data_IF_087331293595
#
_entry.id   IF_087331293595
#
_cell.length_a   1.000
_cell.length_b   1.000
_cell.length_c   1.000
_cell.angle_alpha   90.00
_cell.angle_beta   90.00
_cell.angle_gamma   90.00
#
_symmetry.space_group_name_H-M   'P 1'
#
loop_
_entity.id
_entity.type
_entity.pdbx_description
1 polymer ?
#
# COMPACT_ATOMS: atom_id res chain seq x y z
N UNK A 1 -20.31 28.95 28.36
CA UNK A 1 -21.21 28.11 27.59
C UNK A 1 -20.15 26.93 26.78
N UNK A 2 -19.41 27.32 25.91
CA UNK A 2 -18.66 26.87 25.07
C UNK A 2 -17.83 25.57 25.73
N UNK A 3 -16.73 26.37 26.58
CA UNK A 3 -16.06 25.67 27.32
C UNK A 3 -16.34 24.86 28.46
N UNK A 4 -17.85 25.11 29.00
CA UNK A 4 -18.22 24.13 30.09
C UNK A 4 -18.45 22.91 29.63
N UNK A 5 -19.06 22.45 28.45
CA UNK A 5 -19.65 21.04 27.65
C UNK A 5 -18.12 20.45 27.80
N UNK A 6 -16.95 21.33 27.48
CA UNK A 6 -15.65 20.34 27.12
C UNK A 6 -15.33 19.79 28.76
N UNK A 7 -15.39 20.21 29.64
CA UNK A 7 -15.04 19.91 31.03
C UNK A 7 -15.92 19.02 31.46
N UNK A 8 -17.27 19.32 31.93
CA UNK A 8 -18.19 18.03 31.88
C UNK A 8 -17.27 16.87 31.25
N UNK A 9 -17.41 16.64 29.67
CA UNK A 9 -17.21 15.33 29.37
C UNK A 9 -16.34 15.08 29.76
N UNK A 10 -15.51 15.44 29.96
CA UNK A 10 -14.03 15.54 30.78
C UNK A 10 -14.11 14.74 32.13
N UNK A 11 -15.08 15.18 32.95
CA UNK A 11 -15.48 14.51 33.76
C UNK A 11 -16.41 13.38 34.04
N UNK A 12 -17.05 13.55 33.39
CA UNK A 12 -18.00 12.24 32.57
C UNK A 12 -16.96 11.08 32.51
N UNK A 13 -16.13 10.71 31.63
CA UNK A 13 -15.45 9.99 31.33
C UNK A 13 -14.55 9.67 32.32
N UNK A 14 -13.85 10.68 32.82
CA UNK A 14 -13.00 10.16 34.38
C UNK A 14 -14.32 9.00 35.17
N UNK A 15 -15.07 9.53 35.39
CA UNK A 15 -16.23 8.38 36.26
C UNK A 15 -16.63 7.26 35.65
N UNK A 16 -16.55 7.50 34.27
CA UNK A 16 -16.68 5.98 33.47
C UNK A 16 -15.55 5.09 33.54
N UNK A 17 -14.18 6.19 33.52
CA UNK A 17 -12.84 5.26 33.57
C UNK A 17 -12.50 4.77 35.05
N UNK A 18 -13.00 4.94 36.42
CA UNK A 18 -13.17 4.59 37.58
C UNK A 18 -13.95 3.61 37.66
N UNK A 19 -15.06 3.84 37.28
CA UNK A 19 -15.58 2.55 37.35
C UNK A 19 -15.44 1.37 36.68
N UNK A 20 -14.88 1.71 35.49
CA UNK A 20 -14.23 0.19 34.62
C UNK A 20 -13.35 -0.30 35.28
N UNK A 21 -12.25 0.64 36.29
CA UNK A 21 -11.22 0.09 36.67
C UNK A 21 -11.66 -0.84 37.64
N UNK A 22 -12.93 -0.22 38.46
CA UNK A 22 -13.40 -0.85 39.99
C UNK A 22 -13.52 -2.17 39.67
N UNK A 23 -14.37 -2.50 38.30
CA UNK A 23 -15.09 -3.44 37.85
C UNK A 23 -13.93 -4.63 37.47
N UNK A 24 -12.55 -4.41 37.04
CA UNK A 24 -11.47 -4.70 36.72
C UNK A 24 -10.85 -5.54 38.08
N UNK A 25 -10.64 -4.79 38.82
CA UNK A 25 -10.16 -4.79 40.13
C UNK A 25 -11.23 -5.97 41.27
N UNK A 26 -12.51 -6.44 40.85
CA UNK A 26 -12.95 -7.26 41.47
C UNK A 26 -13.09 -8.47 40.29
N UNK A 27 -12.85 -8.17 39.31
CA UNK A 27 -12.05 -9.62 38.76
C UNK A 27 -11.08 -9.50 39.20
N UNK A 28 -10.33 -9.03 39.46
CA UNK A 28 -8.60 -9.69 40.01
C UNK A 28 -8.83 -10.21 41.07
N UNK A 29 -9.81 -9.89 42.19
CA UNK A 29 -10.34 -10.39 43.42
C UNK A 29 -10.87 -11.85 43.10
N UNK A 30 -11.34 -12.18 42.21
CA UNK A 30 -11.25 -13.66 41.84
C UNK A 30 -10.14 -13.94 40.91
N UNK A 31 -9.53 -13.52 40.26
CA UNK A 31 -8.46 -14.14 39.45
C UNK A 31 -7.17 -13.43 39.91
N UNK A 32 -6.33 -13.42 40.81
CA UNK A 32 -5.49 -12.60 40.69
C UNK A 32 -4.06 -12.31 39.82
N UNK A 33 -4.26 -13.53 39.39
CA UNK A 33 -3.00 -13.67 38.72
C UNK A 33 -2.70 -13.78 37.02
N UNK A 34 -4.29 -12.66 36.85
CA UNK A 34 -4.38 -12.97 35.09
C UNK A 34 -3.83 -11.70 34.81
N UNK A 35 -2.68 -11.70 33.87
CA UNK A 35 -2.17 -10.91 33.21
C UNK A 35 -2.92 -10.05 32.37
N UNK A 36 -3.69 -10.26 31.81
CA UNK A 36 -4.42 -9.32 30.88
C UNK A 36 -5.20 -7.90 31.94
N UNK A 37 -5.70 -8.35 33.02
CA UNK A 37 -6.72 -7.91 34.02
C UNK A 37 -5.36 -6.84 34.69
N UNK A 38 -4.23 -7.18 35.10
CA UNK A 38 -3.45 -6.43 35.85
C UNK A 38 -2.81 -5.53 34.43
N UNK A 39 -2.44 -6.00 33.33
CA UNK A 39 -2.49 -4.91 32.29
C UNK A 39 -3.32 -3.74 32.26
N UNK A 40 -4.65 -4.24 31.80
CA UNK A 40 -6.22 -3.09 31.78
C UNK A 40 -5.90 -2.19 32.99
N UNK A 41 -5.62 -2.62 33.84
CA UNK A 41 -5.87 -1.98 35.12
C UNK A 41 -4.85 -1.04 35.15
N UNK A 42 -3.37 -1.34 35.16
CA UNK A 42 -2.78 -0.55 34.85
C UNK A 42 -2.65 0.71 33.99
N UNK A 43 -2.94 0.28 32.32
CA UNK A 43 -3.23 1.72 31.46
C UNK A 43 -4.66 2.26 31.95
N UNK A 44 -5.44 1.75 32.62
CA UNK A 44 -6.78 2.58 32.56
C UNK A 44 -6.23 3.72 34.16
N UNK A 45 -5.03 2.95 34.62
CA UNK A 45 -4.67 3.83 35.86
C UNK A 45 -4.25 5.56 35.38
N UNK A 46 -3.44 5.01 34.31
CA UNK A 46 -2.73 6.04 33.29
C UNK A 46 -3.83 7.18 32.86
N UNK A 47 -4.63 6.57 32.13
CA UNK A 47 -5.64 6.83 31.36
C UNK A 47 -6.62 8.07 32.88
N UNK A 48 -6.77 7.95 33.81
CA UNK A 48 -7.02 8.16 34.61
C UNK A 48 -6.60 9.47 34.86
N UNK A 49 -5.51 9.39 35.06
CA UNK A 49 -4.36 10.55 35.74
C UNK A 49 -4.23 11.26 34.84
N UNK A 50 -4.02 10.73 33.49
CA UNK A 50 -4.22 12.08 32.17
C UNK A 50 -5.34 12.70 32.29
N UNK A 51 -6.33 12.31 32.38
CA UNK A 51 -7.87 12.65 32.42
C UNK A 51 -7.92 13.64 33.59
N UNK A 52 -7.37 13.49 34.59
CA UNK A 52 -7.40 14.25 35.89
C UNK A 52 -6.72 15.91 35.67
N UNK A 53 -5.37 15.58 35.17
CA UNK A 53 -4.37 16.25 34.82
C UNK A 53 -4.81 17.62 34.04
N UNK A 54 -5.62 16.86 32.96
CA UNK A 54 -6.61 17.70 32.11
C UNK A 54 -7.69 18.77 32.13
N UNK A 55 -8.44 18.34 33.29
CA UNK A 55 -9.16 18.68 33.95
C UNK A 55 -8.39 19.58 35.15
N UNK A 56 -7.47 19.66 35.57
CA UNK A 56 -6.83 20.47 36.47
C UNK A 56 -6.06 21.75 35.55
N UNK A 57 -5.80 21.50 34.26
CA UNK A 57 -5.06 22.01 33.55
C UNK A 57 -6.72 23.38 33.04
N UNK A 58 -7.20 22.64 32.91
CA UNK A 58 -8.76 23.10 32.36
C UNK A 58 -9.33 24.06 33.38
N UNK A 59 -9.73 23.46 34.47
CA UNK A 59 -9.80 24.80 35.56
C UNK A 59 -9.04 25.69 36.20
N UNK A 60 -7.83 25.50 36.45
CA UNK A 60 -6.83 26.23 36.56
C UNK A 60 -5.91 27.31 35.40
N UNK A 61 -6.48 27.40 34.81
CA UNK A 61 -6.29 28.06 33.12
C UNK A 61 -6.15 29.59 33.50
N UNK A 62 -5.74 30.30 33.95
CA UNK A 62 -5.43 31.91 33.68
C UNK A 62 -6.16 32.68 32.73
N UNK A 63 -7.15 33.20 32.21
CA UNK A 63 -7.67 34.28 31.34
C UNK A 63 -6.41 34.94 31.33
N UNK A 64 -5.75 35.54 30.62
CA UNK A 64 -5.21 36.47 30.03
C UNK A 64 -4.52 35.96 28.82
N UNK A 65 -5.15 37.08 27.58
CA UNK A 65 -4.91 37.59 26.34
C UNK A 65 -2.82 38.36 26.56
N UNK A 66 -1.91 37.68 25.70
CA UNK A 66 -1.19 38.54 24.95
C UNK A 66 -0.03 37.87 25.19
N UNK A 67 0.89 37.96 24.03
CA UNK A 67 2.17 37.41 23.58
C UNK A 67 2.91 38.90 23.24
N UNK A 68 4.05 38.75 24.12
CA UNK A 68 5.49 38.88 23.55
C UNK A 68 6.80 38.20 24.16
N UNK A 69 7.31 36.91 23.96
CA UNK A 69 8.81 37.21 23.72
C UNK A 69 9.61 37.07 25.28
N UNK A 70 10.65 36.11 25.06
CA UNK A 70 10.91 34.73 25.94
C UNK A 70 12.28 35.58 27.02
N UNK A 71 12.10 35.74 28.26
CA UNK A 71 12.87 35.45 29.35
C UNK A 71 12.98 34.08 30.06
N UNK A 72 14.59 33.04 30.15
CA UNK A 72 14.56 32.22 31.51
C UNK A 72 14.61 33.04 32.58
N UNK A 73 14.42 32.80 33.70
CA UNK A 73 15.27 31.16 34.19
C UNK A 73 14.65 30.29 35.15
N UNK A 74 14.78 29.03 35.06
CA UNK A 74 15.19 27.88 36.39
C UNK A 74 13.75 26.96 36.41
N UNK A 75 14.04 26.03 36.42
CA UNK A 75 13.37 24.93 37.01
C UNK A 75 13.00 24.34 37.92
N UNK A 76 12.00 23.81 38.14
CA UNK A 76 12.05 22.51 39.10
C UNK A 76 11.87 21.57 38.45
N UNK A 77 13.12 20.47 38.61
CA UNK A 77 13.38 19.15 37.95
C UNK A 77 11.86 18.26 37.97
N UNK A 78 11.23 18.54 36.72
CA UNK A 78 10.73 16.80 36.24
C UNK A 78 12.20 15.97 35.29
N UNK A 79 12.46 14.81 36.31
CA UNK A 79 12.58 14.02 35.48
C UNK A 79 11.86 13.37 34.00
N UNK A 80 11.72 14.17 33.41
CA UNK A 80 11.71 13.70 32.01
C UNK A 80 12.35 12.73 31.43
N UNK A 81 12.03 11.32 31.37
CA UNK A 81 12.71 10.43 30.29
C UNK A 81 12.56 10.90 29.48
N UNK A 82 13.39 11.75 28.75
CA UNK A 82 14.17 12.43 27.66
C UNK A 82 14.56 10.53 26.63
N UNK A 83 13.27 9.96 26.72
CA UNK A 83 13.49 9.06 25.35
C UNK A 83 13.60 9.71 24.16
N UNK A 84 15.09 9.62 23.99
CA UNK A 84 15.64 10.15 22.75
C UNK A 84 15.24 9.50 21.74
N UNK A 85 14.09 10.22 21.17
CA UNK A 85 12.89 10.01 19.72
C UNK A 85 13.99 10.41 18.66
N UNK A 86 14.46 9.16 18.18
CA UNK A 86 15.90 9.36 17.24
C UNK A 86 15.04 9.90 15.64
N UNK A 87 13.71 9.51 15.65
CA UNK A 87 13.01 10.20 14.31
C UNK A 87 11.45 10.54 15.06
N UNK A 88 10.94 11.40 14.72
CA UNK A 88 9.72 12.43 14.46
C UNK A 88 8.40 11.70 13.99
N UNK A 89 7.06 11.94 14.40
CA UNK A 89 6.27 11.44 13.67
C UNK A 89 6.54 12.56 12.41
N UNK A 90 5.70 12.02 11.09
CA UNK A 90 6.07 12.39 10.14
C UNK A 90 7.99 12.29 8.75
N UNK A 91 8.57 11.64 9.86
CA UNK A 91 9.80 11.73 9.69
C UNK A 91 10.17 10.47 8.33
N UNK A 92 10.50 10.77 7.50
CA UNK A 92 10.75 9.84 6.31
C UNK A 92 12.31 8.80 6.84
N UNK A 93 11.89 7.55 6.85
CA UNK A 93 12.65 6.63 7.21
C UNK A 93 12.79 5.48 6.15
N UNK A 94 13.67 4.64 6.08
CA UNK A 94 13.78 3.55 5.83
C UNK A 94 13.80 2.31 6.92
N UNK A 95 12.42 1.19 6.42
CA UNK A 95 12.23 0.38 7.80
C UNK A 95 12.53 -1.41 7.12
N UNK A 96 13.29 -1.64 7.99
CA UNK A 96 13.25 -3.42 7.67
C UNK A 96 12.23 -4.19 7.61
N UNK A 97 12.02 -4.96 6.46
CA UNK A 97 10.79 -5.51 6.60
C UNK A 97 11.73 -6.99 5.46
N UNK A 98 11.33 -8.22 6.17
CA UNK A 98 11.85 -9.33 5.90
C UNK A 98 13.53 -9.42 5.04
N UNK A 99 14.11 -8.82 6.03
CA UNK A 99 15.34 -8.51 5.27
C UNK A 99 15.68 -7.19 4.43
N UNK A 100 14.82 -7.23 3.83
CA UNK A 100 14.93 -5.78 2.67
C UNK A 100 14.19 -4.00 3.43
N UNK A 101 14.89 -3.49 3.22
CA UNK A 101 14.54 -2.00 3.79
C UNK A 101 13.73 -1.54 2.65
N UNK A 102 12.58 -0.37 3.30
CA UNK A 102 11.66 -0.31 2.54
C UNK A 102 11.37 1.41 3.14
N UNK A 103 11.01 2.01 1.95
CA UNK A 103 10.89 3.37 2.25
C UNK A 103 9.22 3.63 3.07
N UNK A 104 8.96 4.22 4.09
CA UNK A 104 8.51 4.16 5.49
C UNK A 104 8.31 5.89 5.46
N UNK A 105 7.30 5.89 6.19
CA UNK A 105 7.03 7.38 6.93
C UNK A 105 6.76 7.39 8.48
N UNK A 106 7.08 7.62 9.19
CA UNK A 106 6.59 7.46 10.79
C UNK A 106 5.34 8.19 11.05
N UNK A 107 4.33 7.83 11.43
CA UNK A 107 3.03 8.00 11.57
C UNK A 107 2.81 8.17 13.49
N UNK A 108 3.36 7.79 14.05
CA UNK A 108 3.48 8.03 15.61
C UNK A 108 4.48 7.08 16.13
N UNK A 109 4.47 7.70 17.57
CA UNK A 109 5.46 6.65 18.44
C UNK A 109 4.92 6.79 19.41
N UNK A 110 4.77 5.00 20.09
CA UNK A 110 4.34 4.33 21.82
C UNK A 110 5.37 5.36 22.40
N UNK A 111 4.28 5.36 23.82
CA UNK A 111 5.16 5.58 24.69
C UNK A 111 6.44 4.20 24.77
N UNK A 112 6.08 3.24 24.62
CA UNK A 112 7.14 1.58 24.61
C UNK A 112 8.34 2.25 24.03
N UNK A 113 8.22 3.31 23.02
CA UNK A 113 9.42 3.60 22.31
C UNK A 113 9.44 2.44 20.93
N UNK A 114 8.56 2.02 21.04
CA UNK A 114 7.88 1.52 19.25
C UNK A 114 7.17 2.61 18.57
N UNK A 115 7.45 2.43 17.19
CA UNK A 115 7.76 3.74 15.94
C UNK A 115 6.32 2.67 14.95
N UNK A 116 5.04 3.70 14.77
CA UNK A 116 4.63 2.67 13.58
C UNK A 116 4.82 3.48 12.58
N UNK A 117 5.14 2.81 11.54
CA UNK A 117 5.45 3.30 10.06
C UNK A 117 4.48 2.68 9.16
N UNK A 118 4.51 3.86 8.35
CA UNK A 118 3.46 3.03 7.31
C UNK A 118 4.66 2.84 5.91
N UNK A 119 4.63 2.40 5.25
CA UNK A 119 5.72 2.35 4.22
C UNK A 119 4.52 2.71 2.99
N UNK A 120 5.04 2.89 1.72
CA UNK A 120 5.21 3.77 0.77
C UNK A 120 5.40 2.74 -0.46
N UNK A 121 4.38 2.91 -1.32
CA UNK A 121 4.25 1.91 -2.01
C UNK A 121 3.10 0.06 -1.98
N UNK A 122 3.24 0.43 -0.49
CA UNK A 122 2.12 -1.01 0.03
C UNK A 122 1.10 -0.39 0.52
N UNK A 123 1.20 0.61 1.18
CA UNK A 123 -0.19 1.68 1.74
C UNK A 123 -0.39 0.79 3.20
N UNK A 124 0.57 -0.11 3.70
CA UNK A 124 0.03 -1.39 5.01
C UNK A 124 1.09 -0.43 6.02
N UNK A 125 0.79 -0.28 7.51
CA UNK A 125 1.75 -0.19 8.61
C UNK A 125 2.26 -1.21 9.20
N UNK A 126 3.05 -0.68 10.13
CA UNK A 126 3.49 -1.70 11.00
C UNK A 126 4.26 -0.75 12.24
N UNK A 127 4.40 -1.80 13.50
CA UNK A 127 4.59 -1.35 14.50
C UNK A 127 6.48 -1.98 14.72
N UNK A 128 7.45 -1.26 14.72
CA UNK A 128 9.05 -1.42 14.36
C UNK A 128 9.34 -0.59 15.80
N UNK A 129 10.72 -1.30 15.91
CA UNK A 129 11.90 -0.96 17.24
C UNK A 129 12.67 0.52 16.35
N UNK A 130 13.45 0.88 16.58
CA UNK A 130 14.50 1.86 16.19
C UNK A 130 15.29 0.34 15.62
N UNK A 131 15.74 -0.54 15.93
CA UNK A 131 16.93 -1.04 15.07
C UNK A 131 16.73 -1.89 13.89
N UNK A 132 14.90 -1.52 13.18
CA UNK A 132 14.26 -1.83 12.06
C UNK A 132 14.52 -0.53 11.38
N UNK A 133 14.65 0.79 11.67
CA UNK A 133 14.83 1.37 11.19
C UNK A 133 15.93 2.42 10.78
N UNK A 134 16.08 3.02 9.38
CA UNK A 134 17.21 4.43 9.52
C UNK A 134 16.92 5.15 8.57
N UNK A 135 17.48 6.39 8.92
CA UNK A 135 17.83 7.39 8.64
C UNK A 135 17.48 6.71 7.10
N UNK A 136 16.64 7.81 6.16
CA UNK A 136 16.67 8.10 4.56
C UNK A 136 18.53 8.98 3.97
N UNK A 137 19.35 7.99 3.64
CA UNK A 137 20.61 8.58 3.03
C UNK A 137 20.09 9.72 1.70
N UNK A 138 20.30 10.80 1.68
CA UNK A 138 20.28 11.87 0.87
C UNK A 138 21.79 12.84 0.58
N UNK A 139 21.82 12.69 -0.74
CA UNK A 139 22.83 13.31 -1.07
C UNK A 139 22.40 15.19 -1.29
N UNK A 140 23.15 15.64 -0.59
CA UNK A 140 22.38 17.03 -0.56
C UNK A 140 22.48 17.60 -1.64
N UNK A 141 23.61 17.49 -2.53
CA UNK A 141 24.02 17.88 -4.09
C UNK A 141 23.29 17.83 -4.88
N UNK A 142 22.81 16.42 -4.87
CA UNK A 142 21.70 15.90 -5.93
C UNK A 142 20.27 16.39 -5.39
N UNK A 143 20.37 16.85 -4.42
CA UNK A 143 18.77 17.19 -3.42
C UNK A 143 18.57 18.44 -3.95
N UNK A 144 19.55 19.49 -3.99
CA UNK A 144 19.82 20.61 -4.11
C UNK A 144 19.46 20.99 -6.01
N UNK A 145 19.31 20.21 -6.62
CA UNK A 145 18.91 20.21 -8.30
C UNK A 145 17.95 19.91 -8.51
N UNK A 146 17.19 19.13 -7.21
CA UNK A 146 15.25 19.26 -7.65
C UNK A 146 14.74 20.43 -7.00
N UNK A 147 13.66 20.35 -8.56
CA UNK A 147 13.04 21.53 -8.08
C UNK A 147 12.21 21.05 -6.42
N UNK A 148 11.51 22.38 -5.71
CA UNK A 148 11.10 21.74 -4.41
C UNK A 148 9.51 20.77 -4.71
N UNK A 149 9.30 20.22 -3.96
CA UNK A 149 8.28 19.00 -3.60
C UNK A 149 7.06 19.64 -4.20
N UNK A 150 6.36 20.81 -4.02
CA UNK A 150 5.29 21.83 -4.70
C UNK A 150 5.31 21.59 -6.56
N UNK A 151 6.09 21.72 -6.94
CA UNK A 151 6.38 22.17 -8.41
C UNK A 151 6.55 20.72 -9.40
N UNK A 152 6.97 19.78 -8.81
CA UNK A 152 6.87 18.45 -9.13
C UNK A 152 5.89 17.84 -9.63
N UNK A 153 5.36 17.85 -10.92
CA UNK A 153 3.91 17.23 -11.12
C UNK A 153 3.95 16.23 -12.16
N UNK A 154 2.40 15.43 -12.86
CA UNK A 154 2.98 14.58 -13.36
C UNK A 154 3.75 14.52 -14.79
N UNK A 155 4.10 13.43 -15.28
CA UNK A 155 5.21 13.56 -16.31
C UNK A 155 6.41 14.21 -15.88
N UNK A 156 6.92 14.62 -15.06
CA UNK A 156 8.47 15.20 -14.59
C UNK A 156 9.39 13.97 -14.68
N UNK A 157 10.52 14.44 -15.71
CA UNK A 157 11.09 13.21 -15.50
C UNK A 157 12.77 13.52 -14.64
N UNK A 158 12.77 12.17 -14.04
CA UNK A 158 13.41 12.56 -12.72
C UNK A 158 14.75 11.00 -12.63
N UNK A 159 15.66 11.12 -12.10
CA UNK A 159 15.97 9.58 -11.71
C UNK A 159 15.58 9.16 -10.03
N UNK A 160 15.00 7.90 -9.76
CA UNK A 160 14.11 7.41 -8.84
C UNK A 160 15.71 5.99 -8.05
N UNK A 161 15.50 6.69 -6.54
CA UNK A 161 16.52 5.34 -5.97
C UNK A 161 14.88 3.75 -5.80
N UNK A 162 15.38 2.80 -6.59
CA UNK A 162 14.86 1.58 -6.37
C UNK A 162 15.16 0.98 -5.01
N UNK A 163 14.23 0.69 -4.10
CA UNK A 163 14.23 0.09 -2.82
C UNK A 163 15.05 -1.54 -2.79
N UNK A 164 14.40 -2.21 -3.70
CA UNK A 164 15.31 -3.48 -3.80
C UNK A 164 16.60 -3.46 -4.04
N UNK A 165 17.43 -2.74 -4.74
CA UNK A 165 18.61 -3.21 -4.85
C UNK A 165 19.58 -1.84 -4.77
N UNK A 166 18.88 -0.57 -3.95
CA UNK A 166 19.07 0.70 -4.03
C UNK A 166 19.93 1.30 -5.00
N UNK A 167 19.81 1.12 -6.00
CA UNK A 167 20.11 1.97 -7.44
C UNK A 167 19.06 2.47 -7.91
N UNK A 168 19.63 4.00 -8.53
CA UNK A 168 18.74 4.81 -9.01
C UNK A 168 18.76 5.10 -10.46
N UNK A 169 17.56 4.62 -10.98
CA UNK A 169 17.18 4.71 -12.34
C UNK A 169 16.14 5.68 -12.76
N UNK A 170 16.73 6.02 -14.08
CA UNK A 170 15.64 6.83 -14.67
C UNK A 170 14.14 6.86 -14.64
N UNK A 171 13.22 7.67 -14.41
CA UNK A 171 11.67 7.36 -14.13
C UNK A 171 11.01 8.88 -14.32
N UNK A 172 10.14 8.67 -14.74
CA UNK A 172 9.14 9.63 -14.90
C UNK A 172 7.81 9.98 -13.60
N UNK A 173 7.57 10.87 -13.41
CA UNK A 173 6.72 10.63 -11.92
C UNK A 173 5.19 10.91 -12.83
N UNK A 174 4.16 10.05 -11.94
CA UNK A 174 3.16 9.64 -13.02
C UNK A 174 1.51 9.93 -12.06
N UNK A 175 1.96 10.30 -10.72
CA UNK A 175 1.20 10.71 -9.75
C UNK A 175 2.02 11.41 -8.34
N UNK A 176 1.58 12.49 -8.14
CA UNK A 176 2.13 12.94 -6.87
C UNK A 176 0.98 12.32 -5.67
N UNK A 177 1.64 12.36 -4.23
CA UNK A 177 1.00 11.45 -3.56
C UNK A 177 0.85 12.18 -2.12
N UNK A 178 0.29 12.18 -1.33
CA UNK A 178 0.43 12.73 -0.24
C UNK A 178 2.23 12.73 0.79
N UNK A 179 2.46 11.44 0.60
CA UNK A 179 3.56 11.40 1.41
C UNK A 179 5.25 11.00 0.41
N UNK A 180 4.48 11.18 -0.99
CA UNK A 180 5.66 10.97 -1.92
C UNK A 180 5.63 10.79 -2.95
N UNK A 181 5.63 10.38 -4.35
CA UNK A 181 5.56 10.21 -5.57
C UNK A 181 5.46 8.85 -5.72
N UNK A 182 4.26 8.33 -6.95
CA UNK A 182 4.27 7.42 -7.71
C UNK A 182 5.49 7.70 -9.15
N UNK A 183 6.02 6.68 -9.44
CA UNK A 183 6.82 7.13 -10.09
C UNK A 183 6.84 5.75 -11.39
N UNK A 184 7.31 5.86 -12.67
CA UNK A 184 7.32 4.89 -13.56
C UNK A 184 8.75 4.56 -14.16
N UNK A 185 9.01 3.96 -14.17
CA UNK A 185 11.06 3.62 -14.07
C UNK A 185 10.67 2.80 -15.88
N UNK A 186 11.78 3.81 -16.35
CA UNK A 186 11.71 3.83 -18.25
C UNK A 186 12.31 2.37 -19.10
N UNK A 187 12.95 1.42 -18.09
CA UNK A 187 13.35 0.59 -18.36
C UNK A 187 12.81 -0.43 -18.79
N UNK A 188 11.72 -0.71 -17.08
CA UNK A 188 11.29 -2.32 -16.89
C UNK A 188 9.72 -1.89 -16.80
N UNK A 189 9.31 -0.64 -16.81
CA UNK A 189 7.78 -0.11 -16.76
C UNK A 189 6.93 -0.56 -15.46
N UNK A 190 7.92 -0.57 -14.66
CA UNK A 190 7.58 -1.08 -13.11
C UNK A 190 7.53 0.38 -12.59
N UNK A 191 5.89 0.86 -11.69
CA UNK A 191 5.93 1.69 -11.43
C UNK A 191 5.58 1.70 -9.67
N UNK A 192 6.35 2.62 -8.82
CA UNK A 192 6.54 2.92 -7.44
C UNK A 192 6.44 3.66 -6.80
N UNK A 193 5.63 3.49 -5.94
CA UNK A 193 5.98 4.87 -4.74
C UNK A 193 6.79 5.06 -4.12
N UNK A 194 7.70 6.25 -4.03
CA UNK A 194 8.60 6.77 -3.59
C UNK A 194 8.81 7.76 -2.80
N UNK A 195 9.27 8.35 -1.42
CA UNK A 195 9.27 9.69 -0.98
C UNK A 195 10.47 10.69 -2.25
N UNK A 196 10.20 12.12 -1.35
CA UNK A 196 11.41 12.61 -2.20
C UNK A 196 12.81 12.78 -1.91
N UNK A 197 13.25 12.31 -0.82
CA UNK A 197 14.49 11.63 -0.42
C UNK A 197 14.95 10.53 -1.59
N UNK A 198 13.89 9.95 -2.16
CA UNK A 198 14.53 9.18 -3.15
C UNK A 198 15.00 9.87 -4.71
N UNK A 199 14.22 10.81 -5.08
CA UNK A 199 14.32 11.54 -6.41
C UNK A 199 15.77 12.18 -6.52
N UNK A 200 16.63 11.92 -7.63
CA UNK A 200 17.43 12.68 -8.38
C UNK A 200 16.96 13.12 -9.32
N UNK A 201 17.60 14.73 -9.55
CA UNK A 201 17.63 15.36 -10.67
C UNK A 201 17.76 14.31 -11.99
N UNK A 202 17.33 14.62 -13.52
CA UNK A 202 17.86 13.83 -14.12
C UNK A 202 19.17 14.05 -14.71
N UNK A 203 20.15 13.87 -14.53
CA UNK A 203 21.70 14.32 -15.24
C UNK A 203 21.22 14.08 -16.90
N UNK A 204 21.31 15.18 -17.58
CA UNK A 204 21.62 15.35 -18.78
C UNK A 204 22.85 14.87 -18.66
N UNK A 205 23.56 13.92 -19.08
CA UNK A 205 24.83 13.44 -19.74
C UNK A 205 25.14 14.56 -21.04
N UNK A 206 25.35 15.64 -20.79
CA UNK A 206 26.58 16.46 -21.99
C UNK A 206 27.02 15.69 -22.75
N UNK A 207 26.70 14.96 -23.58
CA UNK A 207 27.75 13.97 -24.61
C UNK A 207 28.17 15.03 -25.49
N UNK A 208 29.15 15.88 -24.92
CA UNK A 208 29.76 16.63 -25.94
C UNK A 208 30.86 15.94 -27.03
N UNK A 209 30.16 15.94 -28.43
CA UNK A 209 30.78 15.57 -29.56
C UNK A 209 29.68 16.14 -30.25
N UNK A 210 29.91 17.17 -31.36
CA UNK A 210 30.19 17.37 -32.26
C UNK A 210 28.91 18.08 -32.76
N UNK A 211 28.30 18.95 -33.51
CA UNK A 211 27.80 20.12 -34.33
C UNK A 211 27.53 19.10 -35.48
N UNK A 212 26.42 18.59 -35.73
CA UNK A 212 25.87 19.97 -37.52
C UNK A 212 24.31 19.70 -37.56
N UNK A 213 24.02 21.24 -36.99
CA UNK A 213 23.05 21.67 -38.38
C UNK A 213 21.75 20.69 -38.71
N UNK A 214 20.62 21.76 -38.27
CA UNK A 214 19.76 22.05 -38.76
C UNK A 214 18.61 22.58 -38.24
N UNK A 215 18.54 24.10 -38.52
CA UNK A 215 17.34 25.15 -37.93
C UNK A 215 16.25 24.80 -38.98
N UNK A 216 14.94 24.93 -38.45
CA UNK A 216 13.58 25.29 -38.99
C UNK A 216 12.72 25.17 -38.54
N UNK A 217 12.03 26.45 -37.95
CA UNK A 217 10.63 26.70 -37.47
C UNK A 217 10.52 27.57 -38.32
N UNK A 218 9.37 28.40 -38.75
CA UNK A 218 7.85 27.51 -38.13
C UNK A 218 6.59 28.04 -39.47
N UNK A 219 5.87 28.04 -39.57
CA UNK A 219 4.86 27.88 -39.94
C UNK A 219 3.61 28.35 -39.72
N UNK A 220 2.25 29.06 -39.08
CA UNK A 220 0.70 28.32 -38.58
C UNK A 220 0.15 27.95 -39.93
N UNK A 221 -1.18 27.16 -39.76
CA UNK A 221 -2.08 27.15 -40.39
C UNK A 221 -3.17 26.63 -39.09
N UNK A 222 -4.17 27.27 -39.11
CA UNK A 222 -5.67 27.21 -38.04
C UNK A 222 -6.46 26.47 -38.21
N UNK A 223 -8.20 26.50 -38.10
CA UNK A 223 -9.28 25.72 -38.05
C UNK A 223 -9.40 24.32 -37.56
N UNK A 224 -10.16 24.07 -36.65
CA UNK A 224 -11.52 25.16 -36.29
C UNK A 224 -12.81 23.62 -35.64
N UNK A 225 -12.72 23.68 -34.29
CA UNK A 225 -14.47 23.29 -34.37
C UNK A 225 -15.32 21.64 -34.45
N UNK A 226 -15.36 21.21 -32.99
CA UNK A 226 -16.71 21.24 -32.47
C UNK A 226 -16.93 20.07 -31.97
N UNK A 227 -17.47 20.27 -30.21
CA UNK A 227 -17.60 19.53 -29.52
C UNK A 227 -19.31 19.42 -29.64
N UNK A 228 -20.27 18.26 -29.45
CA UNK A 228 -20.71 18.14 -28.08
C UNK A 228 -21.15 17.22 -27.42
N UNK A 229 -21.53 17.53 -25.80
CA UNK A 229 -21.78 16.48 -24.90
C UNK A 229 -23.42 15.82 -25.03
N UNK A 230 -23.28 14.48 -24.74
CA UNK A 230 -24.22 13.83 -23.60
C UNK A 230 -24.12 12.89 -22.90
N UNK A 231 -24.87 13.19 -21.62
CA UNK A 231 -24.57 12.26 -20.47
C UNK A 231 -25.35 10.55 -20.15
N UNK A 232 -24.36 10.09 -18.97
CA UNK A 232 -25.66 9.08 -18.39
C UNK A 232 -24.48 8.41 -16.96
N UNK A 233 -25.18 8.55 -15.52
CA UNK A 233 -24.87 8.35 -14.37
C UNK A 233 -24.85 7.04 -14.12
N UNK A 234 -23.79 6.72 -13.63
CA UNK A 234 -23.87 5.41 -12.58
C UNK A 234 -22.87 4.78 -12.22
N UNK A 235 -22.23 3.92 -11.03
CA UNK A 235 -21.44 4.07 -10.33
C UNK A 235 -20.49 2.86 -10.38
N UNK A 236 -18.99 3.20 -10.52
CA UNK A 236 -17.89 1.67 -10.56
C UNK A 236 -17.32 1.67 -9.76
N UNK A 237 -16.97 0.64 -9.17
CA UNK A 237 -16.09 0.40 -7.64
C UNK A 237 -14.81 0.07 -8.74
N UNK A 238 -13.89 0.52 -8.20
CA UNK A 238 -12.33 0.62 -8.47
C UNK A 238 -11.98 -0.37 -9.32
N UNK A 239 -11.52 -0.49 -10.99
CA UNK A 239 -10.87 -1.11 -11.91
C UNK A 239 -9.65 -1.38 -11.57
N UNK A 240 -9.23 -3.12 -11.38
CA UNK A 240 -8.14 -3.70 -10.82
C UNK A 240 -7.06 -2.63 -12.09
N UNK A 241 -6.00 -2.64 -11.60
CA UNK A 241 -4.96 -2.11 -12.58
C UNK A 241 -4.64 -2.99 -13.59
N UNK A 242 -5.33 -2.80 -14.97
CA UNK A 242 -4.74 -3.07 -16.08
C UNK A 242 -3.31 -3.04 -16.74
N UNK A 243 -2.35 -4.08 -16.78
CA UNK A 243 -1.26 -3.08 -17.76
C UNK A 243 -1.62 -3.35 -19.22
N UNK A 244 -1.46 -1.83 -19.74
CA UNK A 244 -2.01 -1.18 -21.13
C UNK A 244 -0.23 -2.07 -21.87
N UNK A 245 -0.87 -2.87 -22.97
CA UNK A 245 0.08 -2.99 -23.55
C UNK A 245 1.21 -2.05 -24.12
N UNK A 246 2.25 -2.62 -24.06
CA UNK A 246 3.22 -1.96 -24.84
C UNK A 246 3.48 -1.56 -26.06
N UNK A 247 3.21 -0.40 -26.83
CA UNK A 247 3.23 -0.18 -27.50
C UNK A 247 4.84 -0.52 -28.68
N UNK A 248 4.95 -1.22 -29.58
CA UNK A 248 5.89 -1.49 -30.33
C UNK A 248 6.57 -0.14 -31.28
N UNK A 249 8.01 0.31 -30.72
CA UNK A 249 8.54 1.89 -31.30
C UNK A 249 8.48 1.33 -32.62
N UNK A 250 8.67 2.87 -33.34
CA UNK A 250 8.41 2.80 -34.73
C UNK A 250 10.08 2.37 -35.52
N UNK A 251 11.35 2.91 -34.13
CA UNK A 251 12.21 2.27 -34.32
C UNK A 251 12.94 0.76 -34.51
N UNK A 252 11.63 0.26 -34.44
CA UNK A 252 12.59 -1.20 -34.58
C UNK A 252 11.70 -1.44 -36.28
N UNK A 253 10.82 -0.47 -37.03
CA UNK A 253 10.11 -0.60 -38.26
C UNK A 253 11.47 -1.57 -39.15
N UNK A 254 11.45 -2.64 -39.85
CA UNK A 254 12.49 -2.89 -41.17
C UNK A 254 12.08 -1.94 -42.38
N UNK A 255 13.15 -0.95 -42.39
CA UNK A 255 13.35 -0.29 -43.71
C UNK A 255 13.80 -1.30 -44.86
N UNK A 256 13.64 -1.08 -46.29
CA UNK A 256 14.10 -1.99 -47.52
C UNK A 256 15.43 -2.10 -47.07
N UNK A 257 15.75 -0.76 -46.82
CA UNK A 257 17.57 -0.78 -47.09
C UNK A 257 18.73 -1.19 -46.24
N UNK A 258 18.55 -1.72 -44.86
CA UNK A 258 19.00 -2.36 -44.33
C UNK A 258 19.61 -3.83 -44.55
N UNK A 259 20.56 -4.14 -43.74
CA UNK A 259 21.07 -5.08 -43.63
C UNK A 259 20.54 -6.69 -43.88
N UNK A 260 20.74 -7.88 -44.09
CA UNK A 260 19.90 -8.85 -43.54
C UNK A 260 20.37 -9.67 -42.54
N UNK A 261 21.45 -9.16 -41.98
CA UNK A 261 21.81 -9.23 -40.12
C UNK A 261 20.84 -8.46 -39.33
N UNK A 262 20.65 -6.95 -39.32
CA UNK A 262 20.10 -6.43 -38.62
C UNK A 262 18.58 -6.70 -39.41
N UNK A 263 18.06 -6.47 -40.39
CA UNK A 263 16.80 -7.30 -40.07
C UNK A 263 16.21 -8.44 -39.67
N UNK A 264 16.99 -9.22 -39.63
CA UNK A 264 17.29 -10.23 -38.37
C UNK A 264 17.01 -10.14 -37.14
N UNK A 265 18.09 -9.64 -36.32
CA UNK A 265 17.84 -8.77 -35.35
C UNK A 265 16.28 -8.58 -34.63
N UNK A 266 15.95 -7.21 -35.67
CA UNK A 266 14.88 -6.38 -35.56
C UNK A 266 13.75 -7.33 -35.17
N UNK A 267 13.52 -8.18 -35.99
CA UNK A 267 12.64 -9.02 -36.18
C UNK A 267 12.84 -10.12 -34.77
N UNK A 268 13.78 -10.40 -34.22
CA UNK A 268 14.03 -11.33 -32.87
C UNK A 268 13.44 -10.12 -31.81
N UNK A 269 13.80 -9.27 -31.87
CA UNK A 269 13.25 -7.87 -30.74
C UNK A 269 11.80 -7.88 -31.04
N UNK A 270 11.16 -7.79 -32.16
CA UNK A 270 9.46 -7.83 -32.23
C UNK A 270 8.82 -8.94 -31.73
N UNK A 271 9.55 -9.96 -32.54
CA UNK A 271 8.89 -10.81 -31.98
C UNK A 271 9.03 -11.57 -30.19
N UNK A 272 9.79 -10.86 -29.43
CA UNK A 272 10.08 -11.22 -28.06
C UNK A 272 8.95 -10.51 -27.15
N UNK A 273 9.34 -8.40 -28.09
CA UNK A 273 7.84 -7.30 -27.09
C UNK A 273 6.80 -8.07 -27.70
N UNK A 274 6.60 -8.78 -28.92
CA UNK A 274 4.78 -9.46 -28.96
C UNK A 274 4.79 -10.70 -27.83
N UNK A 275 5.64 -11.51 -27.84
CA UNK A 275 5.67 -12.68 -26.58
C UNK A 275 5.23 -12.09 -25.18
N UNK A 276 5.97 -11.23 -24.86
CA UNK A 276 6.22 -10.52 -23.21
C UNK A 276 4.49 -10.03 -23.51
N UNK A 277 4.31 -9.54 -24.44
CA UNK A 277 2.86 -8.58 -24.53
C UNK A 277 1.85 -9.25 -24.18
N UNK A 278 2.20 -10.44 -25.03
CA UNK A 278 1.04 -12.10 -24.75
C UNK A 278 0.98 -12.53 -23.51
N UNK A 279 2.18 -12.46 -22.76
CA UNK A 279 2.32 -13.21 -21.47
C UNK A 279 1.51 -11.99 -20.77
N UNK A 280 1.51 -11.05 -20.35
CA UNK A 280 0.83 -9.95 -20.02
C UNK A 280 -0.75 -9.71 -19.93
N UNK A 281 -1.10 -10.16 -21.11
CA UNK A 281 -2.61 -9.97 -21.47
C UNK A 281 -2.76 -11.85 -20.48
N UNK A 282 -1.92 -12.51 -20.42
CA UNK A 282 -2.85 -13.87 -20.24
C UNK A 282 -2.36 -13.62 -18.57
N UNK A 283 -2.02 -12.73 -18.27
CA UNK A 283 -1.52 -12.42 -16.59
C UNK A 283 -2.46 -11.89 -16.07
N UNK A 284 -2.73 -10.48 -16.41
CA UNK A 284 -4.03 -9.85 -16.50
C UNK A 284 -5.55 -10.71 -16.06
N UNK A 285 -5.47 -11.15 -17.34
CA UNK A 285 -6.65 -12.69 -17.19
C UNK A 285 -6.79 -13.07 -16.26
N UNK A 286 -5.31 -13.63 -15.81
CA UNK A 286 -5.44 -14.43 -14.19
C UNK A 286 -6.10 -13.88 -13.14
N UNK A 287 -5.28 -12.31 -13.21
CA UNK A 287 -5.08 -11.56 -11.93
C UNK A 287 -7.06 -11.19 -11.96
N UNK A 288 -7.51 -10.60 -13.23
CA UNK A 288 -8.89 -10.38 -13.08
C UNK A 288 -9.79 -11.81 -12.58
N UNK A 289 -9.84 -13.11 -13.43
CA UNK A 289 -9.96 -13.88 -12.72
C UNK A 289 -10.55 -14.58 -11.01
N UNK A 290 -9.12 -14.13 -10.77
CA UNK A 290 -8.53 -13.93 -9.25
C UNK A 290 -9.43 -13.07 -8.50
N UNK A 291 -9.73 -11.81 -8.90
CA UNK A 291 -9.95 -10.65 -8.31
C UNK A 291 -11.79 -10.94 -8.29
N UNK A 292 -12.19 -11.16 -9.17
CA UNK A 292 -13.92 -11.86 -9.36
C UNK A 292 -14.19 -13.15 -8.82
N UNK A 293 -13.16 -14.08 -8.53
CA UNK A 293 -13.43 -15.03 -7.94
C UNK A 293 -13.28 -14.73 -5.77
N UNK A 294 -12.30 -13.85 -5.65
CA UNK A 294 -12.32 -13.27 -4.37
C UNK A 294 -13.62 -12.50 -4.12
N UNK A 295 -14.11 -11.56 -5.38
CA UNK A 295 -15.08 -10.58 -5.05
C UNK A 295 -16.71 -11.71 -4.78
N UNK A 296 -16.59 -12.78 -5.56
CA UNK A 296 -17.58 -13.80 -5.66
C UNK A 296 -17.58 -14.48 -3.96
N UNK A 297 -16.46 -14.89 -3.38
CA UNK A 297 -16.27 -15.12 -2.44
C UNK A 297 -17.20 -14.27 -0.85
N UNK A 298 -16.60 -12.92 -1.46
CA UNK A 298 -16.62 -12.04 -0.08
C UNK A 298 -18.11 -11.58 -0.48
N UNK A 299 -18.98 -11.77 -1.69
CA UNK A 299 -20.27 -11.47 -1.74
C UNK A 299 -21.16 -12.69 -1.60
N UNK A 300 -20.87 -13.92 -1.30
CA UNK A 300 -21.48 -14.73 -0.99
C UNK A 300 -21.69 -14.96 0.78
N UNK A 301 -20.57 -14.33 1.66
CA UNK A 301 -20.58 -14.26 2.70
C UNK A 301 -21.05 -13.07 3.33
N UNK A 302 -21.53 -11.79 2.45
CA UNK A 302 -21.89 -10.88 2.93
C UNK A 302 -23.54 -10.98 2.51
N UNK A 303 -24.05 -11.92 1.34
CA UNK A 303 -25.39 -12.45 1.69
C UNK A 303 -26.60 -13.29 2.53
N UNK A 304 -25.53 -13.67 3.33
CA UNK A 304 -26.03 -14.71 4.46
C UNK A 304 -26.84 -15.62 4.23
N UNK A 305 -26.50 -16.52 3.41
CA UNK A 305 -27.06 -17.27 2.53
C UNK A 305 -27.50 -18.84 3.97
N UNK A 306 -28.89 -18.64 4.45
CA UNK A 306 -29.18 -19.41 5.10
C UNK A 306 -28.97 -20.71 5.00
N UNK A 307 -28.51 -21.19 5.80
CA UNK A 307 -27.97 -22.92 6.42
C UNK A 307 -29.61 -23.70 6.05
N UNK A 308 -30.10 -24.22 4.16
CA UNK A 308 -31.31 -25.15 3.97
C UNK A 308 -30.93 -24.97 2.46
N UNK A 309 -30.71 -24.15 1.51
CA UNK A 309 -31.20 -24.54 0.17
C UNK A 309 -29.89 -24.74 -0.76
N UNK A 310 -30.02 -26.30 -0.79
CA UNK A 310 -29.10 -27.00 -1.57
C UNK A 310 -29.23 -26.64 -3.40
N UNK A 311 -27.71 -26.35 -3.74
CA UNK A 311 -27.29 -26.38 -4.40
C UNK A 311 -25.96 -27.21 -5.04
N UNK A 312 -25.97 -28.30 -4.52
CA UNK A 312 -24.85 -29.28 -5.73
C UNK A 312 -23.62 -29.20 -5.28
N UNK A 313 -23.01 -28.06 -4.12
CA UNK A 313 -21.39 -27.67 -3.89
C UNK A 313 -21.45 -27.44 -2.22
N UNK A 314 -21.90 -27.49 -1.81
CA UNK A 314 -21.84 -27.29 -0.09
C UNK A 314 -22.80 -28.43 0.52
N UNK A 315 -22.06 -29.61 0.90
CA UNK A 315 -21.49 -30.56 1.84
C UNK A 315 -20.97 -31.62 1.69
N UNK A 316 -19.59 -31.10 1.10
CA UNK A 316 -18.99 -32.52 1.20
C UNK A 316 -17.17 -31.73 2.12
N UNK A 317 -17.35 -31.68 3.10
CA UNK A 317 -15.57 -31.17 3.23
C UNK A 317 -14.58 -31.95 2.89
N UNK A 318 -14.48 -33.01 2.08
CA UNK A 318 -12.59 -33.61 2.16
C UNK A 318 -13.32 -33.49 0.29
N UNK A 319 -11.89 -32.18 0.63
CA UNK A 319 -11.31 -32.40 -1.05
C UNK A 319 -11.09 -33.66 -1.57
N UNK A 320 -10.96 -33.74 -2.95
CA UNK A 320 -10.63 -35.11 -3.37
C UNK A 320 -9.32 -34.69 -3.72
N UNK A 321 -7.93 -34.24 -2.99
CA UNK A 321 -6.96 -34.36 -3.00
C UNK A 321 -6.47 -34.01 -1.46
N UNK A 322 -7.16 -34.14 -0.03
CA UNK A 322 -6.86 -34.47 0.94
C UNK A 322 -6.76 -35.61 1.55
N UNK A 323 -5.57 -35.71 1.77
CA UNK A 323 -4.90 -37.14 1.87
C UNK A 323 -6.07 -37.24 3.18
N UNK A 324 -6.08 -39.02 3.27
CA UNK A 324 -6.85 -39.66 4.16
C UNK A 324 -6.19 -39.66 5.22
N UNK A 325 -6.52 -39.13 6.52
CA UNK A 325 -5.68 -39.33 7.72
C UNK A 325 -5.09 -40.64 8.15
N UNK A 326 -5.12 -41.55 7.39
CA UNK A 326 -4.53 -42.98 7.54
C UNK A 326 -3.03 -43.03 7.44
N UNK A 327 -2.68 -43.57 7.96
CA UNK A 327 -0.85 -43.59 7.98
C UNK A 327 -0.58 -44.45 6.52
N UNK A 328 -1.01 -45.03 5.58
CA UNK A 328 -1.05 -45.68 4.83
C UNK A 328 -1.99 -45.53 3.24
N UNK A 329 -2.45 -44.50 3.11
CA UNK A 329 -3.38 -43.76 2.38
C UNK A 329 -2.31 -42.70 1.54
N UNK A 330 -1.92 -43.63 0.26
CA UNK A 330 -1.38 -43.04 -0.99
C UNK A 330 -2.60 -42.31 -2.11
N UNK A 331 -2.65 -41.34 -2.53
CA UNK A 331 -3.50 -41.08 -2.99
C UNK A 331 -3.00 -41.40 -4.62
N UNK A 332 -3.72 -41.31 -5.55
CA UNK A 332 -3.19 -42.00 -7.23
C UNK A 332 -2.93 -42.76 -7.31
N UNK A 333 -3.01 -44.45 -6.39
CA UNK A 333 -2.64 -45.73 -6.66
C UNK A 333 -3.87 -46.66 -6.96
N UNK A 334 -4.21 -46.81 -8.45
CA UNK A 334 -5.42 -47.76 -8.85
C UNK A 334 -5.25 -49.07 -7.49
N UNK A 335 -6.17 -49.01 -6.93
CA UNK A 335 -5.92 -49.79 -5.77
C UNK A 335 -6.60 -50.25 -4.54
N UNK A 336 -6.98 -49.42 -4.52
CA UNK A 336 -7.53 -48.42 -3.10
C UNK A 336 -9.42 -48.86 -2.79
N UNK A 337 -9.60 -49.72 -3.53
CA UNK A 337 -10.99 -50.04 -3.41
C UNK A 337 -11.80 -49.44 -3.28
N UNK A 338 -11.91 -47.97 -3.69
CA UNK A 338 -13.09 -46.87 -4.40
C UNK A 338 -12.84 -46.88 -5.73
N UNK A 339 -14.24 -47.70 -6.23
CA UNK A 339 -14.11 -47.89 -7.98
C UNK A 339 -14.56 -46.70 -8.29
N UNK A 340 -13.94 -46.61 -9.41
CA UNK A 340 -14.38 -45.14 -10.51
C UNK A 340 -15.91 -44.80 -10.09
N UNK A 341 -16.71 -43.76 -10.16
CA UNK A 341 -17.78 -42.88 -10.01
C UNK A 341 -18.21 -43.62 -11.42
N UNK A 342 -19.60 -44.33 -11.78
CA UNK A 342 -20.26 -44.59 -12.94
C UNK A 342 -20.95 -43.52 -12.95
N UNK A 343 -20.86 -43.02 -14.53
CA UNK A 343 -21.69 -42.25 -14.99
C UNK A 343 -23.01 -42.44 -15.67
N UNK A 344 -24.40 -42.35 -15.33
CA UNK A 344 -25.15 -42.55 -15.88
C UNK A 344 -25.56 -42.38 -17.30
N UNK A 345 -25.33 -42.82 -18.33
CA UNK A 345 -25.81 -42.22 -19.60
C UNK A 345 -27.36 -42.31 -19.62
N UNK A 346 -27.83 -40.76 -20.17
CA UNK A 346 -28.92 -40.46 -20.12
C UNK A 346 -29.47 -40.31 -21.40
N UNK A 347 -28.89 -41.37 -22.31
CA UNK A 347 -28.90 -41.62 -23.92
C UNK A 347 -30.01 -42.98 -23.60
N UNK A 348 -30.91 -43.59 -23.42
CA UNK A 348 -31.36 -44.50 -23.95
C UNK A 348 -32.97 -44.08 -24.04
N UNK A 349 -33.11 -44.41 -25.26
CA UNK A 349 -34.32 -44.19 -26.26
C UNK A 349 -35.90 -44.52 -25.51
N UNK A 350 -36.82 -43.74 -25.49
CA UNK A 350 -38.09 -44.26 -25.31
C UNK A 350 -38.50 -45.16 -26.45
N UNK A 351 -38.96 -46.33 -26.17
CA UNK A 351 -39.69 -47.13 -26.87
C UNK A 351 -41.08 -46.57 -27.46
N UNK A 352 -41.04 -46.85 -28.53
CA UNK A 352 -42.26 -46.84 -29.05
C UNK A 352 -43.77 -47.90 -28.24
N UNK A 353 -44.58 -47.56 -28.65
CA UNK A 353 -45.58 -48.52 -28.31
C UNK A 353 -46.81 -47.51 -27.96
N UNK A 354 -48.03 -47.65 -28.77
CA UNK A 354 -48.55 -48.96 -29.50
C UNK A 354 -49.79 -48.20 -30.37
#
# INVERSE_FOLDING_TARGET
MSADLSLEALESRLVTFTQQLQNIHELLQSDPTNAEFLGIAKDLVEVIQLTKEAIDFKVNAPLSSQIPEPQKPQQPRQESLNLELKYIPGSVVEALQQGVWYPAHVDSVTSDGSYNVKFLGFGTTAELKEDALRAVEVDEEEAAKLPAKESITEGFKCQAKYYADAVVYPCSVTKVTELGFQVLFDGYGNSEEVPYEYLRPTVLLQTEVGADTAQTSPTNAVDGATAPADATTAPKVAPAVIHKAIKIPENLQILPTDTEAEKERKRKRIRAIKSLNRHKTIDNERNIKQHDWKAFQHKAKKKGMKKGVSGVLSKRGSSMFASPETVQGRVGVVGSGQGMTSFQDTRIKKPKHS
#
